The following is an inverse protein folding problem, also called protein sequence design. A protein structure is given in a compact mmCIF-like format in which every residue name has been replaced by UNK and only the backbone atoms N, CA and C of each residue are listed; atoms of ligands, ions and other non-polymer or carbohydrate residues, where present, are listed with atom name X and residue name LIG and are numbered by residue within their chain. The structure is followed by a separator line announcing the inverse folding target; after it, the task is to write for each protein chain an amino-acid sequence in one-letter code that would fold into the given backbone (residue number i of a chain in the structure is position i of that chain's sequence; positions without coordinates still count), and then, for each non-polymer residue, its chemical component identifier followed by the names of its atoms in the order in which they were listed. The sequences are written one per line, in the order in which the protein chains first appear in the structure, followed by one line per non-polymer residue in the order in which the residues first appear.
data_IF_404323303340
#
_entry.id   IF_404323303340
#
_cell.length_a   1.000
_cell.length_b   1.000
_cell.length_c   1.000
_cell.angle_alpha   90.00
_cell.angle_beta   90.00
_cell.angle_gamma   90.00
#
_symmetry.space_group_name_H-M   'P 1'
#
loop_
_entity.id
_entity.type
_entity.pdbx_description
1 polymer ?
#
# COMPACT_ATOMS: atom_id res chain seq x y z
N UNK A 1 -12.81 25.29 5.04
CA UNK A 1 -11.26 25.14 4.96
C UNK A 1 -10.42 24.39 4.69
N UNK A 2 -11.29 22.90 4.16
CA UNK A 2 -10.69 21.89 3.78
C UNK A 2 -9.93 21.19 2.35
N UNK A 3 -9.91 22.36 1.72
CA UNK A 3 -8.87 22.38 0.62
C UNK A 3 -7.54 22.19 0.60
N UNK A 4 -6.58 22.85 1.73
CA UNK A 4 -5.50 22.66 2.24
C UNK A 4 -4.98 21.72 2.26
N UNK A 5 -5.48 20.10 3.49
CA UNK A 5 -4.74 19.59 3.79
C UNK A 5 -4.96 18.11 2.58
N UNK A 6 -5.50 18.29 2.07
CA UNK A 6 -5.54 17.70 0.42
C UNK A 6 -4.03 18.20 -0.17
N UNK A 7 -4.27 19.07 -0.53
CA UNK A 7 -3.08 19.82 -0.95
C UNK A 7 -1.48 19.43 -0.78
N UNK A 8 -1.60 19.45 1.07
CA UNK A 8 0.01 19.16 1.65
C UNK A 8 0.05 17.17 1.37
N UNK A 9 -1.18 16.79 1.51
CA UNK A 9 -0.87 15.20 1.51
C UNK A 9 -0.61 14.98 0.03
N UNK A 10 -0.88 15.25 -0.86
CA UNK A 10 -0.47 15.29 -2.32
C UNK A 10 1.07 15.52 -2.56
N UNK A 11 1.58 16.66 -2.10
CA UNK A 11 2.74 17.20 -2.35
C UNK A 11 3.82 16.07 -1.87
N UNK A 12 3.57 15.76 -0.40
CA UNK A 12 4.56 15.14 -0.21
C UNK A 12 4.88 13.74 -0.69
N UNK A 13 4.01 12.70 -0.91
CA UNK A 13 3.73 11.42 -1.49
C UNK A 13 4.46 11.77 -3.19
N UNK A 14 3.94 12.59 -3.60
CA UNK A 14 4.38 12.86 -5.50
C UNK A 14 5.89 13.28 -5.09
N UNK A 15 6.53 13.97 -4.42
CA UNK A 15 8.04 14.61 -4.25
C UNK A 15 8.85 13.53 -4.10
N UNK A 16 8.48 12.78 -3.38
CA UNK A 16 9.56 11.71 -2.61
C UNK A 16 9.42 9.97 -4.12
N UNK A 17 8.12 9.98 -4.57
CA UNK A 17 8.29 8.92 -5.34
C UNK A 17 9.06 9.06 -6.95
N UNK A 18 8.91 10.55 -7.51
CA UNK A 18 9.12 11.11 -8.62
C UNK A 18 11.00 11.39 -8.61
N UNK A 19 11.13 11.82 -7.27
CA UNK A 19 12.63 12.11 -7.14
C UNK A 19 13.84 10.77 -7.23
N UNK A 20 13.09 9.60 -7.08
CA UNK A 20 13.49 7.90 -6.96
C UNK A 20 13.83 7.41 -8.17
N UNK A 21 12.49 7.78 -9.18
CA UNK A 21 12.31 7.20 -10.25
C UNK A 21 13.15 7.57 -11.69
N UNK A 22 13.50 9.03 -11.30
CA UNK A 22 14.70 9.73 -12.52
C UNK A 22 15.70 9.54 -12.11
N UNK A 23 16.50 8.66 -11.15
CA UNK A 23 17.91 8.58 -10.98
C UNK A 23 18.77 7.45 -11.55
N UNK A 24 17.83 6.38 -12.32
CA UNK A 24 18.40 5.74 -12.29
C UNK A 24 18.49 5.31 -14.20
N UNK A 25 18.30 6.49 -15.13
CA UNK A 25 17.95 5.78 -16.91
C UNK A 25 19.32 6.98 -17.00
N UNK A 26 20.53 6.74 -17.04
CA UNK A 26 21.36 7.28 -18.36
C UNK A 26 22.29 8.66 -17.67
N UNK A 27 23.57 8.20 -17.71
CA UNK A 27 24.54 9.39 -17.18
C UNK A 27 25.18 9.89 -18.82
N UNK A 28 24.51 11.26 -18.97
CA UNK A 28 25.33 12.26 -20.02
C UNK A 28 27.09 12.92 -19.80
N UNK A 29 28.06 12.52 -20.37
CA UNK A 29 29.18 13.60 -19.79
C UNK A 29 28.61 15.24 -19.79
N UNK A 30 29.28 15.59 -19.09
CA UNK A 30 29.14 17.36 -18.97
C UNK A 30 27.90 18.11 -18.74
N UNK A 31 27.21 17.62 -17.93
CA UNK A 31 26.24 18.38 -17.11
C UNK A 31 26.83 18.86 -15.67
N UNK A 32 26.83 20.57 -16.15
CA UNK A 32 27.02 21.70 -14.90
C UNK A 32 26.12 21.12 -13.53
N UNK A 33 26.36 20.36 -12.74
CA UNK A 33 25.15 20.34 -11.62
C UNK A 33 25.20 21.58 -11.36
N UNK A 34 23.60 22.40 -11.17
CA UNK A 34 23.42 22.92 -10.13
C UNK A 34 23.81 22.46 -8.86
N UNK A 35 24.67 23.33 -8.21
CA UNK A 35 25.04 22.95 -6.49
C UNK A 35 23.56 23.60 -5.99
N UNK A 36 22.99 22.60 -5.75
CA UNK A 36 21.66 22.77 -4.51
C UNK A 36 22.39 23.17 -3.78
N UNK A 37 22.10 24.53 -3.45
CA UNK A 37 22.31 24.94 -2.33
C UNK A 37 21.92 23.82 -1.21
N UNK A 38 22.75 23.75 -0.29
CA UNK A 38 22.44 23.17 0.39
C UNK A 38 21.60 24.27 1.33
N UNK A 39 20.31 24.69 1.29
CA UNK A 39 19.36 25.36 1.93
C UNK A 39 19.34 25.22 3.64
N UNK A 40 19.86 25.57 4.44
CA UNK A 40 20.18 25.42 5.86
C UNK A 40 18.73 24.47 5.90
N UNK A 41 19.03 23.58 6.47
CA UNK A 41 17.86 22.24 6.97
C UNK A 41 17.58 22.84 8.28
N UNK A 42 16.20 23.67 8.58
CA UNK A 42 16.27 24.45 10.02
C UNK A 42 16.58 23.43 10.91
N UNK A 43 17.68 24.09 11.65
CA UNK A 43 18.65 23.21 12.81
C UNK A 43 17.76 23.28 14.17
N UNK A 44 16.72 22.37 14.20
CA UNK A 44 15.59 22.39 15.35
C UNK A 44 16.65 21.71 16.86
N UNK A 45 16.05 22.49 17.71
CA UNK A 45 16.92 22.79 18.96
C UNK A 45 16.17 20.87 19.65
N UNK A 46 17.23 20.03 19.98
CA UNK A 46 17.19 18.70 19.99
C UNK A 46 16.10 18.39 21.09
N UNK A 47 15.58 19.20 21.75
CA UNK A 47 14.10 19.63 22.35
C UNK A 47 13.13 19.69 21.47
N UNK A 48 13.20 20.69 20.41
CA UNK A 48 11.55 20.78 19.40
C UNK A 48 11.82 19.43 18.56
N UNK A 49 13.11 18.52 18.36
CA UNK A 49 13.16 17.75 17.88
C UNK A 49 12.34 16.52 17.95
N UNK A 50 12.29 15.93 19.42
CA UNK A 50 12.01 15.16 20.26
C UNK A 50 10.61 15.81 20.75
N UNK A 51 10.02 16.97 20.66
CA UNK A 51 8.89 17.19 20.80
C UNK A 51 7.72 16.51 19.58
N UNK A 52 8.28 17.25 18.69
CA UNK A 52 7.73 16.37 17.22
C UNK A 52 8.22 15.22 16.82
N UNK A 53 9.22 14.47 17.10
CA UNK A 53 9.18 12.89 17.66
C UNK A 53 7.88 12.07 17.90
N UNK A 54 7.45 12.66 18.70
CA UNK A 54 6.39 12.60 19.93
C UNK A 54 5.40 12.64 19.35
N UNK A 55 4.75 13.78 18.83
CA UNK A 55 3.64 14.34 18.48
C UNK A 55 3.37 13.66 16.77
N UNK A 56 4.17 13.28 16.36
CA UNK A 56 4.41 12.38 15.05
C UNK A 56 3.80 11.01 15.49
N UNK A 57 4.20 10.68 16.76
CA UNK A 57 4.06 9.08 16.86
C UNK A 57 2.71 8.89 17.27
N UNK A 58 2.46 10.13 18.13
CA UNK A 58 0.73 10.10 18.60
C UNK A 58 0.22 10.33 17.29
N UNK A 59 0.00 11.13 16.05
CA UNK A 59 -0.35 11.31 15.41
C UNK A 59 -0.81 10.08 13.85
N UNK A 60 0.44 9.33 14.25
CA UNK A 60 0.90 8.20 13.68
C UNK A 60 -0.11 6.54 14.60
N UNK A 61 -0.30 6.65 15.80
CA UNK A 61 -0.95 5.91 16.77
C UNK A 61 -2.77 5.77 16.19
N UNK A 62 -3.10 7.70 15.94
CA UNK A 62 -4.31 8.17 15.67
C UNK A 62 -4.76 7.47 14.64
N UNK A 63 -4.15 8.08 13.78
CA UNK A 63 -4.39 7.25 12.05
C UNK A 63 -4.35 5.59 11.91
N UNK A 64 -3.17 5.05 12.53
CA UNK A 64 -3.64 3.46 12.54
C UNK A 64 -4.94 2.98 12.98
N UNK A 65 -5.10 3.44 14.34
CA UNK A 65 -6.69 3.18 14.83
C UNK A 65 -7.91 2.99 13.33
N UNK A 66 -7.64 4.32 13.04
CA UNK A 66 -8.70 5.05 11.61
C UNK A 66 -8.43 3.99 10.33
N UNK A 67 -7.05 3.55 10.14
CA UNK A 67 -6.97 2.93 8.75
C UNK A 67 -7.21 1.23 8.76
N UNK A 68 -7.15 0.87 10.22
CA UNK A 68 -7.42 -0.48 10.62
C UNK A 68 -9.20 -0.62 10.33
N UNK A 69 -9.64 0.43 11.31
CA UNK A 69 -11.11 -0.07 11.44
C UNK A 69 -11.76 0.83 9.60
N UNK A 70 -11.40 1.43 8.91
CA UNK A 70 -11.61 1.54 7.54
C UNK A 70 -11.29 0.26 6.72
N UNK A 71 -10.06 -0.40 6.88
CA UNK A 71 -10.06 -1.43 6.16
C UNK A 71 -10.69 -3.07 6.52
N UNK A 72 -11.10 -3.09 8.18
CA UNK A 72 -11.91 -4.15 8.59
C UNK A 72 -13.24 -3.93 8.04
N UNK A 73 -13.94 -2.57 7.76
CA UNK A 73 -15.08 -2.28 7.23
C UNK A 73 -14.96 -3.25 5.75
N UNK A 74 -13.94 -2.86 4.93
CA UNK A 74 -13.78 -2.73 3.40
C UNK A 74 -13.69 -4.06 3.54
N UNK A 75 -13.11 -4.89 4.17
CA UNK A 75 -13.14 -6.51 4.15
C UNK A 75 -14.20 -7.02 4.45
N UNK A 76 -15.06 -6.70 5.68
CA UNK A 76 -16.21 -7.06 5.77
C UNK A 76 -17.14 -6.94 4.28
N UNK A 77 -17.32 -5.60 3.93
CA UNK A 77 -18.17 -5.53 2.40
C UNK A 77 -17.67 -6.76 1.58
N UNK A 78 -16.28 -6.90 1.28
CA UNK A 78 -16.16 -7.49 0.35
C UNK A 78 -16.16 -8.97 0.32
N UNK A 79 -16.16 -9.67 1.71
CA UNK A 79 -16.23 -11.27 1.80
C UNK A 79 -18.15 -11.03 2.11
N UNK A 80 -18.61 -10.51 2.79
CA UNK A 80 -20.19 -10.47 3.44
C UNK A 80 -20.86 -11.00 1.68
N UNK A 81 -20.13 -9.47 0.83
CA UNK A 81 -21.26 -9.67 -0.89
C UNK A 81 -20.55 -10.56 -1.44
N UNK A 82 -19.43 -11.44 -1.11
CA UNK A 82 -18.25 -12.15 -1.94
C UNK A 82 -18.49 -11.20 -3.36
N UNK A 83 -17.68 -10.74 -3.26
CA UNK A 83 -17.04 -9.25 -4.34
C UNK A 83 -15.91 -10.73 -5.07
N UNK A 84 -16.15 -10.30 -6.10
CA UNK A 84 -15.23 -11.57 -6.73
C UNK A 84 -13.78 -10.77 -7.60
N UNK A 85 -12.65 -11.45 -7.33
CA UNK A 85 -11.31 -11.09 -7.65
C UNK A 85 -11.64 -11.03 -8.87
N UNK A 86 -11.33 -9.59 -9.91
CA UNK A 86 -10.96 -9.23 -10.73
C UNK A 86 -9.36 -9.37 -11.76
N UNK A 87 -8.46 -8.99 -10.86
CA UNK A 87 -7.79 -8.85 -11.66
C UNK A 87 -6.36 -9.33 -10.21
N UNK A 88 -5.23 -9.48 -10.50
CA UNK A 88 -3.83 -9.60 -9.57
C UNK A 88 -2.91 -8.82 -10.19
N UNK A 89 -2.32 -7.57 -9.94
CA UNK A 89 -1.36 -6.82 -10.69
C UNK A 89 -0.23 -6.74 -9.85
N UNK A 90 0.91 -6.87 -10.39
CA UNK A 90 2.27 -6.15 -10.21
C UNK A 90 2.25 -5.22 -9.15
N UNK A 91 2.75 -5.45 -8.01
CA UNK A 91 2.89 -4.08 -7.26
C UNK A 91 4.54 -3.93 -6.67
N UNK A 92 5.40 -2.84 -6.60
CA UNK A 92 6.19 -2.71 -5.65
C UNK A 92 6.62 -3.48 -4.41
N UNK A 93 7.77 -4.46 -4.50
CA UNK A 93 7.98 -5.34 -3.67
C UNK A 93 8.09 -6.96 -3.68
N UNK A 94 8.66 -7.61 -3.02
CA UNK A 94 9.16 -9.17 -2.73
C UNK A 94 7.51 -9.76 -2.76
N UNK A 95 6.96 -10.48 -3.68
CA UNK A 95 5.78 -11.45 -4.00
C UNK A 95 4.75 -10.54 -3.33
N UNK A 96 5.00 -9.08 -3.49
CA UNK A 96 3.78 -8.13 -3.47
C UNK A 96 2.72 -8.24 -4.50
N UNK A 97 1.47 -7.87 -4.67
CA UNK A 97 0.31 -7.66 -5.69
C UNK A 97 -0.43 -6.88 -5.45
N UNK A 98 -1.35 -5.90 -6.37
CA UNK A 98 -2.26 -5.57 -6.25
C UNK A 98 -3.55 -6.37 -6.36
N UNK A 99 -4.70 -6.67 -5.43
CA UNK A 99 -5.95 -7.45 -5.99
C UNK A 99 -6.68 -6.05 -5.98
N UNK A 100 -7.43 -6.65 -7.56
CA UNK A 100 -8.66 -5.49 -8.15
C UNK A 100 -9.90 -6.52 -8.22
N UNK A 101 -10.87 -5.85 -6.91
CA UNK A 101 -12.08 -6.41 -6.44
C UNK A 101 -12.84 -6.05 -7.72
N UNK A 102 -14.56 -6.69 -8.33
CA UNK A 102 -15.28 -6.27 -9.10
C UNK A 102 -15.65 -5.16 -8.41
N UNK A 103 -15.67 -4.69 -7.30
CA UNK A 103 -16.65 -3.27 -6.04
C UNK A 103 -15.45 -1.84 -6.88
N UNK A 104 -14.66 -2.47 -7.52
CA UNK A 104 -13.20 -1.44 -7.83
C UNK A 104 -12.43 -0.80 -6.69
N UNK A 105 -12.67 -1.81 -5.54
CA UNK A 105 -11.48 -1.89 -4.57
C UNK A 105 -10.31 -2.38 -4.65
N UNK A 106 -9.58 -1.65 -4.61
CA UNK A 106 -7.80 -2.46 -4.51
C UNK A 106 -6.85 -2.84 -3.52
N UNK A 107 -7.01 -3.66 -3.16
CA UNK A 107 -5.79 -4.10 -2.00
C UNK A 107 -4.57 -4.26 -2.10
N UNK A 108 -3.63 -4.16 -1.54
CA UNK A 108 -2.30 -3.73 -1.43
C UNK A 108 -1.99 -5.53 -0.75
N UNK A 109 -1.40 -6.69 -1.42
CA UNK A 109 -1.51 -7.98 -0.64
C UNK A 109 -0.05 -8.47 -1.02
N UNK A 110 0.53 -9.05 0.29
CA UNK A 110 1.31 -9.88 0.06
C UNK A 110 1.88 -11.39 0.41
N UNK A 111 1.99 -12.02 -0.63
CA UNK A 111 2.01 -13.72 -0.49
C UNK A 111 2.72 -14.17 0.64
N UNK A 112 2.43 -15.05 1.76
CA UNK A 112 2.97 -15.44 2.12
C UNK A 112 3.89 -17.05 1.71
N UNK A 113 3.69 -17.40 0.61
CA UNK A 113 4.64 -18.49 0.04
C UNK A 113 4.68 -17.70 -1.54
N UNK A 114 6.17 -18.49 -2.18
CA UNK A 114 6.41 -18.10 -3.53
C UNK A 114 5.07 -18.67 -4.64
N UNK A 115 4.55 -17.96 -5.32
CA UNK A 115 3.91 -18.42 -6.49
C UNK A 115 1.90 -18.26 -6.28
N UNK A 116 1.71 -18.15 -4.81
CA UNK A 116 0.74 -17.82 -4.56
C UNK A 116 -0.47 -16.98 -5.40
N UNK A 117 0.29 -15.57 -5.21
CA UNK A 117 -0.13 -14.49 -6.42
C UNK A 117 -0.44 -14.89 -7.40
N UNK A 118 0.22 -15.99 -7.98
CA UNK A 118 0.97 -16.12 -9.77
C UNK A 118 -0.82 -17.41 -9.81
N UNK A 119 -0.76 -18.43 -8.72
CA UNK A 119 -1.72 -19.23 -8.69
C UNK A 119 -3.34 -18.72 -8.55
N UNK A 120 -3.42 -17.72 -7.78
CA UNK A 120 -4.70 -16.94 -7.67
C UNK A 120 -4.76 -16.24 -9.45
N UNK A 121 -3.75 -15.37 -9.67
CA UNK A 121 -3.83 -14.74 -10.90
C UNK A 121 -4.67 -15.76 -11.87
N UNK A 122 -4.44 -16.90 -11.69
CA UNK A 122 -4.51 -17.86 -13.26
C UNK A 122 -6.12 -18.52 -12.90
N UNK A 123 -6.50 -19.03 -11.33
CA UNK A 123 -7.84 -18.98 -10.83
C UNK A 123 -8.86 -18.02 -11.40
N UNK A 124 -8.50 -16.42 -10.98
CA UNK A 124 -9.89 -15.65 -11.21
C UNK A 124 -9.94 -15.78 -12.60
N UNK A 125 -9.36 -16.33 -13.70
CA UNK A 125 -9.56 -16.73 -15.33
C UNK A 125 -10.78 -17.83 -15.24
N UNK A 126 -10.69 -18.82 -14.69
CA UNK A 126 -11.88 -19.75 -14.67
C UNK A 126 -12.78 -19.63 -13.40
N UNK A 127 -12.59 -19.26 -12.38
CA UNK A 127 -13.00 -19.12 -11.21
C UNK A 127 -13.51 -17.31 -10.82
N UNK A 128 -15.20 -17.36 -10.25
CA UNK A 128 -15.02 -16.51 -9.59
C UNK A 128 -14.47 -16.67 -8.31
N UNK A 129 -13.53 -16.07 -7.77
CA UNK A 129 -12.84 -15.97 -6.55
C UNK A 129 -12.86 -15.00 -5.80
N UNK A 130 -13.28 -15.38 -4.50
CA UNK A 130 -13.69 -14.34 -3.57
C UNK A 130 -13.04 -14.27 -2.80
N UNK A 131 -13.13 -13.22 -1.19
CA UNK A 131 -11.94 -13.46 -0.09
C UNK A 131 -13.16 -14.82 0.76
N UNK A 132 -13.07 -15.90 1.23
CA UNK A 132 -13.14 -16.44 1.91
C UNK A 132 -13.76 -16.24 3.19
N UNK A 133 -12.04 -15.98 3.89
CA UNK A 133 -12.38 -15.99 5.44
C UNK A 133 -11.55 -14.93 5.11
N UNK A 134 -11.11 -14.16 6.33
CA UNK A 134 -9.82 -13.05 7.06
C UNK A 134 -9.61 -13.30 8.55
N UNK A 135 -8.44 -12.93 8.83
CA UNK A 135 -8.35 -12.62 10.28
C UNK A 135 -7.36 -12.40 10.69
N UNK A 136 -7.19 -11.69 11.94
CA UNK A 136 -6.11 -10.94 12.61
C UNK A 136 -4.86 -11.81 12.97
N UNK A 137 -3.87 -12.19 11.91
CA UNK A 137 -2.34 -12.45 12.74
C UNK A 137 -0.98 -12.10 13.36
N UNK A 138 -0.24 -12.57 13.64
CA UNK A 138 1.20 -12.22 14.11
C UNK A 138 1.72 -11.12 13.38
N UNK A 139 1.31 -11.17 11.83
CA UNK A 139 2.30 -10.94 10.73
C UNK A 139 1.13 -9.79 9.85
N UNK A 140 0.05 -9.95 10.60
CA UNK A 140 -0.87 -8.78 9.92
C UNK A 140 -2.59 -9.15 9.38
N UNK A 141 -2.99 -8.88 8.49
CA UNK A 141 -4.42 -9.36 8.40
C UNK A 141 -4.27 -10.37 7.43
N UNK A 142 -4.81 -11.72 7.48
CA UNK A 142 -3.96 -12.51 6.60
C UNK A 142 -5.57 -12.67 5.61
N UNK A 143 -5.55 -12.49 4.39
CA UNK A 143 -6.79 -12.99 3.56
C UNK A 143 -6.67 -14.36 2.98
N UNK A 144 -8.12 -15.17 2.99
CA UNK A 144 -7.92 -16.53 2.42
C UNK A 144 -8.72 -16.51 1.67
N UNK A 145 -8.63 -16.92 0.22
CA UNK A 145 -9.20 -17.52 -0.81
C UNK A 145 -8.99 -19.08 -1.27
N UNK A 146 -10.18 -19.28 -1.83
CA UNK A 146 -10.65 -20.67 -1.95
C UNK A 146 -11.12 -20.52 -3.18
N UNK A 147 -10.60 -21.81 -4.01
CA UNK A 147 -11.41 -21.93 -5.35
C UNK A 147 -11.48 -23.53 -5.54
N UNK A 148 -11.69 -24.36 -6.56
CA UNK A 148 -11.55 -25.79 -7.09
C UNK A 148 -10.42 -26.32 -6.41
N UNK A 149 -10.38 -27.55 -5.42
CA UNK A 149 -8.96 -28.07 -5.10
C UNK A 149 -7.74 -27.14 -4.80
N UNK A 150 -7.76 -25.93 -4.40
CA UNK A 150 -6.90 -25.07 -4.15
C UNK A 150 -7.14 -23.93 -3.19
N UNK A 151 -6.01 -23.34 -2.47
CA UNK A 151 -6.57 -21.88 -2.08
C UNK A 151 -5.07 -20.93 -1.50
N UNK A 152 -5.45 -19.69 -1.51
CA UNK A 152 -4.22 -18.72 -1.14
C UNK A 152 -4.31 -18.05 -0.36
N UNK A 153 -3.10 -17.76 0.29
CA UNK A 153 -3.07 -17.16 2.56
C UNK A 153 -2.09 -15.75 1.68
N UNK A 154 -3.04 -14.72 1.81
CA UNK A 154 -2.19 -13.51 1.21
C UNK A 154 -1.78 -12.40 2.34
N UNK A 155 -1.20 -11.70 3.05
CA UNK A 155 -0.86 -11.07 4.19
C UNK A 155 -1.26 -9.70 3.47
N UNK A 156 -2.86 -8.94 3.82
CA UNK A 156 -3.01 -7.40 3.59
C UNK A 156 -1.55 -6.53 4.17
N UNK A 157 -1.61 -5.78 3.15
CA UNK A 157 -0.48 -4.71 3.14
C UNK A 157 -1.19 -3.26 3.53
N UNK A 158 -2.34 -2.90 2.95
CA UNK A 158 -3.60 -1.92 2.89
C UNK A 158 -3.93 -1.84 1.76
N UNK A 159 -5.01 -0.25 1.81
CA UNK A 159 -5.77 -0.14 0.17
C UNK A 159 -4.51 0.65 -0.21
N UNK A 160 -4.92 0.40 -1.78
CA UNK A 160 -4.36 1.04 -2.78
C UNK A 160 -5.65 1.52 -3.83
N UNK A 161 -4.92 2.92 -4.51
CA UNK A 161 -5.87 3.07 -5.20
C UNK A 161 -5.58 2.39 -6.79
N UNK A 162 -6.53 2.19 -7.71
CA UNK A 162 -5.91 1.78 -8.96
C UNK A 162 -5.82 3.18 -9.80
N UNK A 163 -4.37 2.82 -10.64
CA UNK A 163 -4.35 3.53 -11.48
C UNK A 163 -4.77 3.97 -12.39
#
# INVERSE_FOLDING_TARGET
MEWAALALALVLTLGLGLARALRERHPPPDSVVPQRREADAPEFAPEDAAELERQLAAIAAEGAHTLESLLGLRLRILSSRHVPLRAVRAAPGPRTGRLVFADSTVLLARARRSGELFRLALAIREHAVTIESWSHEQDGTVLTFTWPRERAELVLIGLDQAD
#
